data_IF_145586053228
#
_entry.id   IF_145586053228
#
_cell.length_a   1.000
_cell.length_b   1.000
_cell.length_c   1.000
_cell.angle_alpha   90.00
_cell.angle_beta   90.00
_cell.angle_gamma   90.00
#
_symmetry.space_group_name_H-M   'P 1'
#
loop_
_entity.id
_entity.type
_entity.pdbx_description
1 polymer ?
#
# COMPACT_ATOMS: atom_id res chain seq x y z
N UNK A 1 8.44 14.95 1.52
CA UNK A 1 8.91 14.11 2.20
C UNK A 1 9.69 13.05 1.14
N UNK A 2 9.87 12.95 -0.20
CA UNK A 2 10.69 12.34 -1.47
C UNK A 2 11.01 11.19 -1.17
N UNK A 3 9.85 10.00 -0.50
CA UNK A 3 10.06 8.55 0.10
C UNK A 3 9.45 8.14 -1.21
N UNK A 4 9.40 7.11 -1.54
CA UNK A 4 9.09 6.24 -2.69
C UNK A 4 8.48 5.32 -2.43
N UNK A 5 7.11 5.32 -2.55
CA UNK A 5 6.08 4.27 -2.08
C UNK A 5 6.57 3.26 -3.02
N UNK A 6 6.26 2.39 -2.65
CA UNK A 6 6.19 1.09 -3.72
C UNK A 6 4.68 -0.02 -3.22
N UNK A 7 4.25 -0.30 -4.25
CA UNK A 7 2.89 -1.44 -3.80
C UNK A 7 3.02 -2.64 -3.43
N UNK A 8 3.39 -3.68 -2.61
CA UNK A 8 3.90 -4.96 -3.04
C UNK A 8 2.52 -5.99 -3.11
N UNK A 9 1.95 -5.62 -4.16
CA UNK A 9 0.99 -6.97 -4.74
C UNK A 9 1.45 -7.29 -6.23
N UNK A 10 0.78 -8.18 -6.43
CA UNK A 10 0.91 -9.27 -7.65
C UNK A 10 2.59 -9.45 -7.45
N UNK A 11 3.13 -10.01 -6.63
CA UNK A 11 4.50 -10.37 -6.50
C UNK A 11 4.90 -12.12 -6.31
N UNK A 12 3.45 -12.94 -7.30
CA UNK A 12 3.63 -14.75 -7.63
C UNK A 12 4.91 -14.80 -8.14
N UNK A 13 5.36 -13.47 -9.25
CA UNK A 13 6.03 -14.40 -10.21
C UNK A 13 7.28 -14.10 -9.79
N UNK A 14 7.89 -13.34 -8.62
CA UNK A 14 8.69 -12.85 -7.42
C UNK A 14 8.69 -14.06 -6.76
N UNK A 15 8.15 -14.79 -6.04
CA UNK A 15 8.14 -15.71 -5.53
C UNK A 15 8.13 -16.88 -6.06
N UNK A 16 9.05 -17.78 -5.50
CA UNK A 16 9.23 -19.23 -5.85
C UNK A 16 8.29 -20.59 -4.85
N UNK A 17 8.37 -20.55 -3.34
CA UNK A 17 7.35 -20.74 -2.51
C UNK A 17 6.69 -20.40 -1.37
N UNK A 18 5.59 -20.91 -1.10
CA UNK A 18 5.10 -19.99 0.43
C UNK A 18 5.40 -20.66 1.51
N UNK A 19 6.64 -20.77 1.66
CA UNK A 19 7.14 -22.04 3.00
C UNK A 19 6.91 -21.04 4.22
N UNK A 20 7.77 -19.89 4.57
CA UNK A 20 8.05 -18.86 5.40
C UNK A 20 6.48 -18.25 5.58
N UNK A 21 5.64 -17.98 4.96
CA UNK A 21 4.58 -17.04 5.36
C UNK A 21 3.32 -18.30 6.38
N UNK A 22 3.48 -19.79 4.83
CA UNK A 22 2.34 -20.84 5.35
C UNK A 22 2.78 -21.30 6.98
N UNK A 23 4.18 -20.98 7.37
CA UNK A 23 4.12 -21.06 9.26
C UNK A 23 3.11 -20.27 10.07
N UNK A 24 2.88 -18.45 9.29
CA UNK A 24 2.20 -17.75 10.22
C UNK A 24 0.60 -17.63 9.22
N UNK A 25 0.55 -17.75 8.54
CA UNK A 25 -0.47 -17.67 7.71
C UNK A 25 -1.61 -19.26 6.96
N UNK A 26 -2.64 -18.77 7.20
CA UNK A 26 -3.25 -20.16 6.75
C UNK A 26 -3.53 -20.38 5.64
N UNK A 27 -4.11 -21.36 5.33
CA UNK A 27 -3.80 -21.35 3.26
C UNK A 27 -4.92 -20.70 2.96
N UNK A 28 -6.67 -21.02 3.86
CA UNK A 28 -7.43 -20.27 3.41
C UNK A 28 -7.40 -18.85 3.57
N UNK A 29 -6.34 -17.74 3.96
CA UNK A 29 -6.19 -16.48 3.49
C UNK A 29 -5.92 -15.92 2.32
N UNK A 30 -5.85 -14.57 1.85
CA UNK A 30 -6.15 -14.61 0.60
C UNK A 30 -4.38 -14.58 0.30
N UNK A 31 -4.45 -14.95 -1.20
CA UNK A 31 -2.94 -14.72 -1.82
C UNK A 31 -2.33 -14.10 -1.59
N UNK A 32 -2.96 -12.30 -1.64
CA UNK A 32 -1.84 -11.76 -1.58
C UNK A 32 -1.54 -11.13 -0.37
N UNK A 33 -2.19 -11.55 0.88
CA UNK A 33 -1.07 -11.59 2.28
C UNK A 33 -0.21 -12.46 2.34
N UNK A 34 -0.56 -13.52 1.90
CA UNK A 34 0.53 -14.89 1.63
C UNK A 34 1.72 -14.42 0.86
N UNK A 35 1.73 -14.19 0.12
CA UNK A 35 2.73 -13.82 -0.94
C UNK A 35 3.36 -12.29 -1.01
N UNK A 36 2.73 -11.39 0.23
CA UNK A 36 3.62 -10.10 0.65
C UNK A 36 4.16 -10.69 1.89
N UNK A 37 3.53 -11.65 3.07
CA UNK A 37 4.74 -12.21 4.08
C UNK A 37 5.74 -12.62 3.45
N UNK A 38 5.29 -13.80 2.73
CA UNK A 38 6.41 -14.59 1.70
C UNK A 38 7.42 -13.82 1.55
N UNK A 39 7.03 -12.75 0.17
CA UNK A 39 8.33 -11.62 -0.01
C UNK A 39 9.27 -11.15 1.27
N UNK A 40 8.44 -10.53 2.18
CA UNK A 40 9.30 -10.02 3.60
C UNK A 40 9.68 -10.87 3.88
N UNK A 41 9.54 -11.98 4.43
CA UNK A 41 10.24 -12.99 5.38
C UNK A 41 11.32 -13.57 4.11
N UNK A 42 11.18 -14.11 2.92
CA UNK A 42 11.96 -14.39 2.35
C UNK A 42 13.30 -13.80 1.56
N UNK A 43 13.29 -12.42 1.79
CA UNK A 43 14.36 -11.64 1.45
C UNK A 43 14.34 -10.25 1.40
N UNK A 44 15.17 -9.13 1.12
CA UNK A 44 16.46 -8.83 1.59
C UNK A 44 15.87 -7.86 2.65
N UNK A 45 16.37 -7.80 4.34
CA UNK A 45 16.43 -6.67 5.10
C UNK A 45 16.91 -5.18 4.41
N UNK A 46 17.80 -5.20 2.97
CA UNK A 46 18.13 -4.40 2.17
C UNK A 46 17.28 -3.54 1.29
N UNK A 47 16.23 -4.18 0.72
CA UNK A 47 15.08 -3.62 0.16
C UNK A 47 14.26 -2.31 0.61
N UNK A 48 13.80 -2.54 1.61
CA UNK A 48 12.45 -1.85 2.51
C UNK A 48 12.94 -1.62 3.43
N UNK A 49 13.20 0.37 3.32
CA UNK A 49 13.10 1.09 4.93
C UNK A 49 12.12 0.87 5.56
N UNK A 50 10.77 0.77 5.35
CA UNK A 50 9.68 0.34 6.44
C UNK A 50 8.47 0.16 5.34
N UNK A 51 7.37 -0.48 6.12
CA UNK A 51 6.22 -0.91 5.30
C UNK A 51 5.26 0.16 5.95
N UNK A 52 4.55 -0.16 5.20
CA UNK A 52 3.36 0.84 5.73
C UNK A 52 1.87 -0.14 5.67
N UNK A 53 1.14 0.13 6.36
CA UNK A 53 -0.25 -1.13 6.58
C UNK A 53 -1.44 -0.08 7.04
N UNK A 54 -2.70 -0.80 6.91
CA UNK A 54 -3.71 -0.56 7.20
C UNK A 54 -4.89 -1.04 7.39
N UNK A 55 -5.91 -1.01 7.94
CA UNK A 55 -7.03 -2.20 8.17
C UNK A 55 -7.96 -2.57 6.90
N UNK A 56 -7.39 -2.83 5.68
CA UNK A 56 -8.30 -2.61 4.57
C UNK A 56 -9.42 -3.77 5.18
N UNK A 57 -9.12 -4.77 5.42
CA UNK A 57 -9.32 -6.29 6.07
C UNK A 57 -8.75 -6.67 7.16
N UNK A 58 -9.62 -7.98 7.58
CA UNK A 58 -9.18 -8.83 8.63
C UNK A 58 -7.71 -8.92 7.97
N UNK A 59 -7.48 -10.06 7.36
CA UNK A 59 -6.03 -10.28 7.09
C UNK A 59 -4.77 -9.39 7.09
N UNK A 60 -5.05 -7.85 6.50
CA UNK A 60 -4.29 -6.98 5.95
C UNK A 60 -3.88 -6.53 7.61
N UNK A 61 -4.68 -6.14 8.15
CA UNK A 61 -4.93 -5.43 9.76
C UNK A 61 -4.51 -6.56 10.32
N UNK A 62 -3.62 -7.62 10.59
CA UNK A 62 -2.92 -8.60 11.24
C UNK A 62 -2.30 -8.97 10.80
N UNK A 63 -1.46 -9.06 9.21
CA UNK A 63 0.20 -8.61 8.84
C UNK A 63 1.10 -7.55 9.83
N UNK A 64 0.65 -6.82 10.03
CA UNK A 64 2.04 -6.37 11.13
C UNK A 64 2.34 -6.81 12.44
N UNK A 65 1.41 -7.54 12.86
CA UNK A 65 1.81 -8.26 13.57
C UNK A 65 2.56 -9.68 13.90
N UNK A 66 2.25 -10.01 12.38
CA UNK A 66 2.95 -11.62 11.97
C UNK A 66 4.59 -10.82 11.70
N UNK A 67 4.50 -9.90 10.84
CA UNK A 67 6.02 -8.82 10.46
C UNK A 67 6.65 -8.26 11.31
N UNK A 68 5.91 -8.23 12.56
CA UNK A 68 7.12 -8.11 14.19
C UNK A 68 8.50 -8.18 14.61
N UNK A 69 8.26 -9.48 13.74
CA UNK A 69 9.82 -10.38 13.69
C UNK A 69 10.76 -9.86 13.00
N UNK A 70 10.47 -8.92 12.49
CA UNK A 70 11.27 -8.02 11.48
C UNK A 70 11.73 -6.68 12.00
N UNK A 71 13.39 -6.26 12.12
CA UNK A 71 13.14 -4.99 12.96
C UNK A 71 13.25 -4.01 11.72
N UNK A 72 12.06 -3.91 10.77
CA UNK A 72 11.73 -3.18 9.75
C UNK A 72 10.58 -1.71 10.59
N UNK A 73 10.70 -0.87 10.71
CA UNK A 73 9.77 0.61 10.65
C UNK A 73 7.84 -0.13 9.99
N UNK A 74 7.12 0.06 11.31
CA UNK A 74 6.23 -0.30 10.74
C UNK A 74 5.29 0.59 11.20
N UNK A 75 4.86 1.62 9.67
CA UNK A 75 3.88 2.22 9.53
C UNK A 75 2.42 2.22 9.48
N UNK A 76 1.43 2.54 10.55
CA UNK A 76 0.03 2.13 10.28
C UNK A 76 -0.91 3.27 10.49
N UNK A 77 -1.93 2.68 9.60
CA UNK A 77 -3.47 3.68 9.59
C UNK A 77 -3.97 2.89 10.03
N UNK A 78 -5.29 3.36 10.68
CA UNK A 78 -6.68 2.82 11.10
C UNK A 78 -8.00 3.96 10.03
N UNK A 79 -8.10 3.41 9.05
CA UNK A 79 -9.62 3.89 8.65
C UNK A 79 -10.80 3.60 8.87
N UNK A 80 -11.79 4.15 9.89
CA UNK A 80 -12.97 4.31 10.30
C UNK A 80 -13.91 3.22 9.33
N UNK A 81 -14.47 2.02 9.22
CA UNK A 81 -15.39 1.56 8.50
C UNK A 81 -16.63 1.61 9.42
N UNK A 82 -16.98 3.20 9.87
CA UNK A 82 -17.89 3.47 10.23
C UNK A 82 -19.09 4.55 8.84
N UNK A 83 -20.38 4.52 9.32
CA UNK A 83 -21.43 5.48 8.54
C UNK A 83 -20.99 6.40 9.09
N UNK A 84 -20.37 7.58 7.85
CA UNK A 84 -20.15 9.10 8.37
C UNK A 84 -21.30 9.89 8.89
N UNK A 85 -22.51 9.31 8.42
CA UNK A 85 -23.50 10.45 9.17
C UNK A 85 -23.68 10.11 10.70
N UNK A 86 -23.21 8.95 11.09
CA UNK A 86 -23.47 8.64 12.19
C UNK A 86 -22.56 8.68 13.63
N UNK A 87 -21.09 9.26 13.01
CA UNK A 87 -20.08 9.32 13.73
C UNK A 87 -18.75 10.31 13.22
N UNK A 88 -18.06 11.21 14.18
CA UNK A 88 -17.09 12.27 13.54
C UNK A 88 -16.24 11.17 12.87
N UNK A 89 -16.49 10.40 12.01
CA UNK A 89 -15.33 9.64 11.43
C UNK A 89 -14.27 10.35 10.35
N UNK A 90 -14.57 11.40 9.96
CA UNK A 90 -13.44 12.45 9.20
C UNK A 90 -12.31 13.14 10.18
N UNK A 91 -12.91 13.76 11.44
CA UNK A 91 -11.93 13.48 12.83
C UNK A 91 -11.30 12.71 12.66
N UNK A 92 -11.38 11.62 13.15
CA UNK A 92 -10.69 10.44 13.46
C UNK A 92 -9.71 10.13 12.13
N UNK A 93 -10.34 10.20 11.27
CA UNK A 93 -9.40 9.80 10.00
C UNK A 93 -8.28 10.95 9.88
N UNK A 94 -8.45 12.32 9.97
CA UNK A 94 -7.54 13.09 9.75
C UNK A 94 -6.41 13.14 10.93
N UNK A 95 -7.16 13.05 11.95
CA UNK A 95 -5.99 12.54 13.35
C UNK A 95 -4.88 11.35 13.08
N UNK A 96 -5.21 10.51 12.32
CA UNK A 96 -4.57 9.10 11.93
C UNK A 96 -3.53 9.77 10.73
N UNK A 97 -4.36 10.29 9.91
CA UNK A 97 -3.51 11.14 9.04
C UNK A 97 -2.30 11.60 9.50
N UNK A 98 -2.67 12.52 10.66
CA UNK A 98 -1.11 13.38 11.16
C UNK A 98 -0.60 12.31 12.22
N UNK A 99 -0.93 11.43 12.61
CA UNK A 99 -0.08 10.76 13.44
C UNK A 99 1.04 9.56 12.43
N UNK A 100 0.14 9.21 11.41
CA UNK A 100 1.13 8.69 10.05
C UNK A 100 2.27 9.90 9.67
N UNK A 101 2.08 10.60 9.14
CA UNK A 101 2.84 12.10 9.04
C UNK A 101 4.15 11.97 9.99
N UNK A 102 3.27 11.89 11.42
CA UNK A 102 4.53 11.97 12.19
C UNK A 102 5.62 10.86 12.59
N UNK A 103 4.79 9.76 12.14
CA UNK A 103 5.78 8.28 12.61
C UNK A 103 6.59 8.45 10.79
N UNK A 104 5.81 9.14 10.18
CA UNK A 104 7.09 9.27 9.14
C UNK A 104 8.00 9.97 8.78
N UNK A 105 7.77 10.99 9.23
CA UNK A 105 8.87 11.91 9.94
C UNK A 105 10.12 11.34 10.75
N UNK A 106 9.63 10.66 11.82
CA UNK A 106 10.36 9.86 12.87
C UNK A 106 11.09 9.09 12.43
N UNK A 107 10.65 7.95 11.44
CA UNK A 107 11.14 6.70 10.91
C UNK A 107 12.14 7.19 9.87
N UNK A 108 12.38 8.20 8.67
CA UNK A 108 12.99 8.27 7.65
C UNK A 108 13.72 9.95 8.51
N UNK A 109 13.88 10.58 9.13
CA UNK A 109 14.60 11.27 9.43
C UNK A 109 14.20 12.70 8.55
N UNK A 110 12.55 12.95 7.81
CA UNK A 110 12.21 13.55 7.39
C UNK A 110 11.38 14.81 7.93
N UNK A 111 10.79 15.94 6.91
CA UNK A 111 9.56 16.23 7.57
C UNK A 111 8.34 16.96 6.73
N UNK A 112 7.57 17.04 6.93
CA UNK A 112 6.45 17.24 5.83
C UNK A 112 6.88 18.58 5.58
N UNK A 113 6.55 18.55 3.95
CA UNK A 113 6.51 19.66 3.04
C UNK A 113 4.97 19.80 2.58
N UNK A 114 4.27 21.49 3.08
CA UNK A 114 2.66 21.28 2.42
C UNK A 114 2.62 21.50 1.02
N UNK A 115 3.44 22.50 0.73
CA UNK A 115 3.65 22.59 -1.22
C UNK A 115 4.26 21.31 -1.58
N UNK A 116 5.11 20.34 -1.12
CA UNK A 116 5.70 19.25 -2.01
C UNK A 116 4.06 18.34 -1.69
N UNK A 117 3.43 18.06 -0.69
CA UNK A 117 2.16 17.59 -0.31
C UNK A 117 0.90 17.81 -1.89
N UNK A 118 0.89 19.19 -1.77
CA UNK A 118 -0.45 20.00 -2.81
C UNK A 118 0.61 19.23 -4.13
N UNK A 119 1.50 19.27 -4.43
CA UNK A 119 2.21 19.57 -5.56
C UNK A 119 1.68 17.58 -5.98
N UNK A 120 2.23 17.00 -5.30
CA UNK A 120 1.94 15.13 -4.70
C UNK A 120 0.42 14.84 -5.50
N UNK A 121 -0.67 15.63 -4.15
CA UNK A 121 -2.40 15.65 -4.62
C UNK A 121 -2.44 16.08 -6.11
N UNK A 122 -2.29 16.89 -6.84
CA UNK A 122 -2.01 17.26 -7.91
C UNK A 122 -1.80 16.34 -9.59
N UNK A 123 -0.53 15.84 -8.91
CA UNK A 123 0.08 14.47 -9.56
C UNK A 123 -1.00 13.25 -9.90
N UNK A 124 -1.14 12.89 -8.43
CA UNK A 124 -2.30 11.73 -8.00
C UNK A 124 -3.54 11.68 -8.63
N UNK A 125 -4.27 13.41 -8.47
CA UNK A 125 -5.26 13.65 -9.78
C UNK A 125 -5.54 13.34 -11.39
N UNK A 126 -4.14 14.15 -11.30
CA UNK A 126 -4.01 13.53 -12.71
C UNK A 126 -3.29 12.28 -13.08
N UNK A 127 -2.81 11.56 -12.71
CA UNK A 127 -2.54 10.24 -12.39
C UNK A 127 -4.38 9.54 -12.47
N UNK A 128 -5.62 9.66 -11.84
CA UNK A 128 -6.56 9.08 -11.84
C UNK A 128 -7.46 9.37 -12.75
N UNK A 129 -7.61 10.59 -12.96
CA UNK A 129 -8.29 11.32 -14.48
C UNK A 129 -7.61 10.04 -15.55
N UNK A 130 -6.34 10.12 -15.86
CA UNK A 130 -5.50 9.34 -16.77
C UNK A 130 -6.34 7.73 -16.88
N UNK A 131 -6.10 7.19 -15.73
CA UNK A 131 -6.64 5.87 -15.63
C UNK A 131 -8.29 5.65 -15.68
N UNK A 132 -8.80 6.87 -15.18
CA UNK A 132 -10.34 6.87 -15.68
C UNK A 132 -10.40 7.25 -17.35
N UNK A 133 -9.71 7.54 -17.74
CA UNK A 133 -10.01 7.68 -19.29
C UNK A 133 -9.41 6.28 -20.16
N UNK A 134 -8.34 5.67 -19.62
CA UNK A 134 -8.29 4.54 -19.64
C UNK A 134 -9.04 3.40 -19.91
N UNK A 135 -9.87 3.29 -18.55
CA UNK A 135 -10.64 2.46 -18.73
C UNK A 135 -11.79 2.21 -19.56
N UNK A 136 -12.35 3.88 -20.04
CA UNK A 136 -13.22 3.85 -21.03
C UNK A 136 -12.99 3.76 -22.26
N UNK A 137 -11.26 4.10 -22.91
CA UNK A 137 -11.43 3.13 -23.84
C UNK A 137 -11.13 1.71 -23.50
N UNK A 138 -10.82 1.42 -22.73
CA UNK A 138 -10.99 0.12 -22.58
C UNK A 138 -12.43 -0.85 -22.78
N UNK A 139 -13.43 0.07 -21.82
CA UNK A 139 -14.56 0.08 -21.91
C UNK A 139 -15.15 -0.29 -23.27
N UNK A 140 -14.78 0.49 -24.40
CA UNK A 140 -15.17 1.11 -25.43
C UNK A 140 -14.58 -0.04 -26.78
N UNK A 141 -13.38 -0.98 -26.20
CA UNK A 141 -12.95 -1.86 -27.21
C UNK A 141 -11.57 -0.93 -28.31
N UNK A 142 -11.25 0.03 -27.31
CA UNK A 142 -10.36 0.91 -28.04
C UNK A 142 -8.98 1.31 -27.54
N UNK A 143 -8.82 0.15 -26.44
CA UNK A 143 -7.63 -0.27 -25.64
C UNK A 143 -7.59 -1.57 -25.02
N UNK A 144 -6.43 -2.04 -25.44
CA UNK A 144 -6.38 -3.78 -24.67
C UNK A 144 -6.38 -3.36 -23.13
N UNK A 145 -6.95 -4.34 -22.78
CA UNK A 145 -6.99 -5.04 -21.07
C UNK A 145 -5.79 -4.79 -20.55
N UNK A 146 -4.91 -6.06 -21.11
CA UNK A 146 -3.70 -6.29 -20.95
C UNK A 146 -2.89 -5.39 -20.68
N UNK A 147 -2.80 -4.36 -21.96
CA UNK A 147 -2.07 -3.39 -21.86
C UNK A 147 -2.35 -1.91 -20.96
N UNK A 148 -3.78 -2.25 -20.50
CA UNK A 148 -3.88 -1.18 -19.40
C UNK A 148 -3.59 -1.89 -18.08
N UNK A 149 -3.97 -3.10 -18.16
CA UNK A 149 -3.03 -4.01 -16.71
C UNK A 149 -1.53 -3.60 -16.50
N UNK A 150 -1.01 -3.64 -17.53
CA UNK A 150 0.45 -4.11 -17.66
C UNK A 150 0.93 -2.33 -17.35
N UNK A 151 0.49 -1.51 -17.92
CA UNK A 151 0.65 0.28 -17.12
C UNK A 151 0.20 0.41 -16.13
N UNK A 152 -0.61 0.01 -15.32
CA UNK A 152 -1.49 0.78 -14.46
C UNK A 152 -0.37 0.04 -13.28
N UNK A 153 -0.09 -1.83 -13.32
CA UNK A 153 0.82 -2.51 -12.46
C UNK A 153 2.12 -2.28 -12.48
N UNK A 154 2.60 -1.54 -13.27
CA UNK A 154 3.98 -1.19 -13.89
C UNK A 154 4.39 -0.07 -12.57
N UNK A 155 3.10 0.76 -13.13
CA UNK A 155 3.05 2.12 -11.97
C UNK A 155 3.30 1.85 -10.44
N UNK A 156 3.13 0.54 -9.69
CA UNK A 156 3.56 0.16 -8.50
C UNK A 156 4.62 0.66 -8.29
N UNK A 157 6.02 0.77 -9.08
CA UNK A 157 7.50 0.89 -9.18
C UNK A 157 8.24 1.92 -9.18
N UNK A 158 7.08 2.84 -9.93
CA UNK A 158 7.46 3.80 -10.40
C UNK A 158 6.76 5.19 -9.65
N UNK A 159 7.44 6.32 -9.61
CA UNK A 159 7.07 7.38 -8.79
C UNK A 159 6.00 8.34 -9.83
#
# INVERSE_FOLDING_TARGET
MNLHPIVLWHLRASIHSLIESDQHIQDYACSIARELVQFVLSGPEALLDAIYSYNACDTLRNIPEILHILNIPMLRMHVPQINQTQCQSNQYLAREVANLIKATEDAFSVQFSPEAFIQSIDDYTKMRDLCQLAEKRVAQGLLSFDSFCRVVLSGYFFP
#
